data_IF_702426562228
#
_entry.id   IF_702426562228
#
_cell.length_a   1.000
_cell.length_b   1.000
_cell.length_c   1.000
_cell.angle_alpha   90.00
_cell.angle_beta   90.00
_cell.angle_gamma   90.00
#
_symmetry.space_group_name_H-M   'P 1'
#
loop_
_entity.id
_entity.type
_entity.pdbx_description
1 polymer ?
#
# COMPACT_ATOMS: atom_id res chain seq x y z
N UNK A 1 -1.64 -2.51 -8.90
CA UNK A 1 -0.56 -2.18 -7.74
C UNK A 1 0.21 -1.09 -8.09
N UNK A 2 0.86 -1.75 -9.43
CA UNK A 2 2.00 -0.72 -10.33
C UNK A 2 1.22 1.04 -10.76
N UNK A 3 -0.30 0.20 -11.42
CA UNK A 3 -0.63 1.72 -11.57
C UNK A 3 -1.23 2.60 -10.63
N UNK A 4 -2.13 2.06 -10.16
CA UNK A 4 -2.40 3.07 -8.66
C UNK A 4 -1.12 3.99 -8.14
N UNK A 5 0.53 2.91 -7.82
CA UNK A 5 1.68 3.39 -7.54
C UNK A 5 2.14 4.74 -8.04
N UNK A 6 1.86 4.62 -9.71
CA UNK A 6 1.90 5.80 -11.06
C UNK A 6 1.10 6.90 -10.62
N UNK A 7 -0.37 6.54 -10.40
CA UNK A 7 -1.13 7.67 -10.31
C UNK A 7 -0.96 8.63 -9.49
N UNK A 8 -0.27 7.88 -8.44
CA UNK A 8 -0.23 8.29 -6.69
C UNK A 8 1.35 8.90 -6.35
N UNK A 9 2.09 8.63 -7.68
CA UNK A 9 3.67 9.49 -8.00
C UNK A 9 4.45 8.62 -7.01
N UNK A 10 4.06 7.57 -6.42
CA UNK A 10 4.83 6.49 -5.06
C UNK A 10 5.60 5.34 -6.09
N UNK A 11 6.31 4.70 -5.10
CA UNK A 11 7.20 3.52 -5.12
C UNK A 11 5.56 2.60 -4.87
N UNK A 12 5.71 1.65 -5.74
CA UNK A 12 4.58 0.21 -5.89
C UNK A 12 4.48 -0.22 -4.15
N UNK A 13 6.08 -0.65 -3.67
CA UNK A 13 5.84 -1.29 -2.47
C UNK A 13 4.42 -0.15 -1.30
N UNK A 14 4.86 1.13 -1.65
CA UNK A 14 4.61 1.78 -0.81
C UNK A 14 3.19 1.82 -0.84
N UNK A 15 2.59 1.62 -1.78
CA UNK A 15 0.99 0.75 -1.98
C UNK A 15 0.78 0.02 -1.12
N UNK A 16 1.22 -1.19 -1.08
CA UNK A 16 1.10 -2.25 -0.83
C UNK A 16 0.87 -1.54 0.83
N UNK A 17 1.70 -0.87 1.68
CA UNK A 17 2.02 -0.66 3.00
C UNK A 17 0.53 0.13 3.34
N UNK A 18 0.03 1.49 2.30
CA UNK A 18 -1.02 2.12 2.39
C UNK A 18 -2.16 1.23 2.36
N UNK A 19 -2.44 -0.26 1.68
CA UNK A 19 -3.40 -1.26 1.55
C UNK A 19 -3.57 -1.70 3.28
N UNK A 20 -2.24 -1.76 3.63
CA UNK A 20 -2.60 -2.37 5.53
C UNK A 20 -2.84 -1.00 6.13
N UNK A 21 -2.67 -0.08 6.39
CA UNK A 21 -3.01 1.35 7.34
C UNK A 21 -3.84 1.68 6.62
N UNK A 22 -5.00 1.43 5.26
CA UNK A 22 -6.22 1.42 5.61
C UNK A 22 -7.35 0.50 6.34
N UNK A 23 -6.96 -0.50 6.64
CA UNK A 23 -7.56 -1.15 7.43
C UNK A 23 -7.91 -0.66 8.68
N UNK A 24 -9.52 -1.21 9.00
CA UNK A 24 -9.81 -0.51 9.78
C UNK A 24 -9.86 -1.08 11.00
N UNK A 25 -9.41 -2.15 11.46
CA UNK A 25 -8.40 -2.52 12.89
C UNK A 25 -7.42 -1.79 12.96
N UNK A 26 -6.81 -1.12 12.15
CA UNK A 26 -5.49 0.31 12.27
C UNK A 26 -4.54 -0.56 12.50
N UNK A 27 -4.09 -1.19 11.59
CA UNK A 27 -2.50 -1.97 11.58
C UNK A 27 -1.73 -1.08 11.65
N UNK A 28 -0.59 -1.79 11.83
CA UNK A 28 0.33 -0.89 11.98
C UNK A 28 1.93 -1.66 11.20
N UNK A 29 2.51 -1.87 10.27
CA UNK A 29 3.21 -2.41 9.76
C UNK A 29 4.65 -2.05 10.31
N UNK A 30 5.70 -2.90 10.64
CA UNK A 30 6.74 -3.40 10.50
C UNK A 30 7.78 -3.04 9.38
N UNK A 31 8.62 -2.11 8.81
CA UNK A 31 9.71 -2.18 7.63
C UNK A 31 10.59 -3.18 7.95
N UNK A 32 10.90 -3.81 7.40
CA UNK A 32 12.54 -4.65 7.95
C UNK A 32 13.53 -4.53 6.74
N UNK A 33 13.85 -2.77 6.20
CA UNK A 33 15.09 -2.35 5.67
C UNK A 33 16.29 -1.29 6.45
N UNK A 34 17.35 -1.84 6.26
CA UNK A 34 18.28 -1.32 6.64
C UNK A 34 18.74 0.00 5.43
N UNK A 35 18.21 0.14 4.36
CA UNK A 35 18.39 1.53 3.51
C UNK A 35 17.57 2.32 3.75
N UNK A 36 17.77 3.55 4.23
CA UNK A 36 17.41 4.64 4.79
C UNK A 36 16.75 5.19 3.42
N UNK A 37 17.52 5.31 1.92
CA UNK A 37 16.12 5.80 0.93
C UNK A 37 15.21 4.90 0.69
N UNK A 38 15.10 3.39 1.29
CA UNK A 38 13.95 2.51 0.74
C UNK A 38 12.82 3.38 1.98
N UNK A 39 13.43 3.16 3.21
CA UNK A 39 12.73 3.38 4.20
C UNK A 39 12.10 4.58 4.17
N UNK A 40 12.47 5.87 3.59
CA UNK A 40 11.65 7.09 3.54
C UNK A 40 10.99 7.23 2.15
N UNK A 41 10.98 6.13 1.01
CA UNK A 41 10.14 5.22 0.15
C UNK A 41 9.03 5.28 -0.13
N UNK A 42 9.11 3.80 1.32
CA UNK A 42 8.18 3.02 2.56
C UNK A 42 6.97 3.72 2.84
N UNK A 43 7.59 5.47 3.61
CA UNK A 43 7.18 5.97 4.35
C UNK A 43 6.27 6.38 3.60
N UNK A 44 6.13 6.91 2.54
CA UNK A 44 4.95 8.09 1.15
C UNK A 44 4.34 6.89 1.17
N UNK A 45 4.11 5.65 2.02
CA UNK A 45 2.99 5.12 1.82
C UNK A 45 1.41 5.95 2.58
N UNK A 46 1.77 7.01 3.99
CA UNK A 46 0.91 7.92 4.79
C UNK A 46 -0.02 8.41 3.57
N UNK A 47 0.62 9.05 2.62
CA UNK A 47 0.26 9.92 1.73
C UNK A 47 -1.06 9.49 0.31
N UNK A 48 -0.68 8.12 0.46
CA UNK A 48 -1.57 6.90 -0.27
C UNK A 48 -3.14 7.37 0.37
N UNK A 49 -4.07 7.89 -0.91
CA UNK A 49 -5.37 7.79 -0.46
C UNK A 49 -6.08 6.54 -1.72
N UNK A 50 -6.00 5.29 -1.07
CA UNK A 50 -7.31 4.14 -1.37
C UNK A 50 -8.49 4.30 -1.27
N UNK A 51 -9.36 4.72 -2.46
CA UNK A 51 -10.71 4.43 -2.26
C UNK A 51 -10.97 3.07 -1.98
N UNK A 52 -12.05 2.76 -1.37
CA UNK A 52 -12.81 1.10 -1.13
C UNK A 52 -12.92 0.32 -2.38
N UNK A 53 -12.76 0.61 -3.80
CA UNK A 53 -12.71 -0.26 -4.85
C UNK A 53 -11.51 -0.38 -4.77
N UNK A 54 -10.29 0.66 -4.82
CA UNK A 54 -9.07 0.19 -5.26
C UNK A 54 -8.76 -0.78 -3.84
N UNK A 55 -9.07 -0.72 -2.38
CA UNK A 55 -8.59 -1.34 -1.93
C UNK A 55 -9.02 -2.73 -2.34
N UNK A 56 -10.35 -3.21 -2.27
CA UNK A 56 -10.88 -4.60 -2.87
C UNK A 56 -10.12 -4.88 -4.23
N UNK A 57 -9.75 -3.94 -5.28
CA UNK A 57 -9.03 -4.57 -6.19
C UNK A 57 -7.66 -5.30 -5.91
N UNK A 58 -6.91 -4.50 -5.06
CA UNK A 58 -5.69 -4.79 -4.82
C UNK A 58 -5.80 -6.21 -4.05
N UNK A 59 -7.24 -6.62 -3.04
CA UNK A 59 -7.03 -7.71 -2.65
C UNK A 59 -7.31 -8.66 -3.51
N UNK A 60 -7.86 -8.71 -4.66
CA UNK A 60 -8.64 -9.60 -5.92
C UNK A 60 -7.07 -9.78 -6.86
N UNK A 61 -6.33 -9.15 -6.84
CA UNK A 61 -5.15 -9.01 -7.91
C UNK A 61 -4.37 -9.73 -6.96
N UNK A 62 -4.37 -10.22 -6.11
CA UNK A 62 -3.35 -11.06 -5.08
C UNK A 62 -4.12 -12.31 -5.11
N UNK A 63 -5.27 -12.61 -5.81
CA UNK A 63 -5.90 -13.96 -6.04
C UNK A 63 -6.92 -14.06 -5.00
N UNK A 64 -7.08 -13.52 -4.29
CA UNK A 64 -7.92 -13.65 -3.11
C UNK A 64 -9.53 -13.29 -4.20
N UNK A 65 -10.49 -14.26 -4.06
CA UNK A 65 -11.90 -14.17 -3.95
C UNK A 65 -12.55 -13.25 -2.75
N UNK A 66 -13.78 -12.14 -3.23
CA UNK A 66 -14.83 -11.78 -1.89
C UNK A 66 -15.47 -12.20 -1.95
N UNK A 67 -16.08 -12.72 -0.68
CA UNK A 67 -17.36 -13.59 -0.13
C UNK A 67 -18.49 -12.95 -0.98
#
# INVERSE_FOLDING_TARGET
>A
LHQIASEQGVPAPAVAIAWLLRHPAGMQPILGTMNPERLRDLCRADTVRLSRPQWYELYRAAGHSLP
#
